data_IF_462188800249
#
_entry.id   IF_462188800249
#
_cell.length_a   1.000
_cell.length_b   1.000
_cell.length_c   1.000
_cell.angle_alpha   90.00
_cell.angle_beta   90.00
_cell.angle_gamma   90.00
#
_symmetry.space_group_name_H-M   'P 1'
#
loop_
_entity.id
_entity.type
_entity.pdbx_description
1 polymer ?
#
# COMPACT_ATOMS: atom_id res chain seq x y z
N UNK A 1 27.88 -17.13 -19.96
CA UNK A 1 26.44 -17.47 -20.25
C UNK A 1 25.59 -15.95 -19.41
N UNK A 2 25.49 -15.31 -20.06
CA UNK A 2 24.31 -13.77 -20.16
C UNK A 2 23.15 -14.27 -19.12
N UNK A 3 23.10 -14.61 -17.41
CA UNK A 3 21.89 -14.86 -17.27
C UNK A 3 20.58 -14.27 -17.72
N UNK A 4 19.55 -15.32 -18.31
CA UNK A 4 18.96 -14.39 -18.58
C UNK A 4 17.72 -13.52 -17.61
N UNK A 5 17.36 -12.55 -17.66
CA UNK A 5 16.46 -11.75 -16.38
C UNK A 5 15.33 -12.73 -16.56
N UNK A 6 14.77 -13.14 -15.22
CA UNK A 6 13.76 -13.62 -14.77
C UNK A 6 13.20 -12.84 -15.19
N UNK A 7 12.03 -12.72 -15.48
CA UNK A 7 10.73 -11.96 -15.53
C UNK A 7 9.97 -12.11 -14.47
N UNK A 8 9.94 -10.97 -13.84
CA UNK A 8 9.04 -10.51 -12.73
C UNK A 8 7.73 -10.81 -13.22
N UNK A 9 6.76 -12.17 -12.29
CA UNK A 9 5.20 -11.62 -11.93
C UNK A 9 5.11 -11.86 -10.82
N UNK A 10 3.67 -11.04 -10.83
CA UNK A 10 3.08 -10.54 -8.74
C UNK A 10 2.32 -11.41 -9.28
N UNK A 11 1.92 -12.04 -7.61
CA UNK A 11 0.49 -12.17 -7.15
C UNK A 11 0.64 -11.61 -6.17
N UNK A 12 -0.85 -10.87 -5.96
CA UNK A 12 -1.44 -10.20 -4.60
C UNK A 12 -2.43 -10.86 -4.09
N UNK A 13 -2.21 -11.23 -2.78
CA UNK A 13 -3.65 -11.78 -2.05
C UNK A 13 -4.15 -10.99 -1.43
N UNK A 14 -5.91 -10.96 -2.53
CA UNK A 14 -7.00 -10.18 -1.83
C UNK A 14 -8.17 -10.94 -1.32
N UNK A 15 -8.31 -12.29 -1.32
CA UNK A 15 -9.26 -13.18 -0.68
C UNK A 15 -9.89 -13.28 0.70
N UNK A 16 -9.24 -12.56 1.34
CA UNK A 16 -9.53 -12.82 2.90
C UNK A 16 -10.89 -11.89 3.50
N UNK A 17 -11.50 -12.44 4.02
CA UNK A 17 -12.54 -11.80 5.01
C UNK A 17 -12.57 -10.77 5.34
N UNK A 18 -11.67 -10.29 5.98
CA UNK A 18 -11.59 -9.28 6.64
C UNK A 18 -12.97 -8.83 8.14
N UNK A 19 -12.86 -9.90 8.30
CA UNK A 19 -14.03 -9.99 9.33
C UNK A 19 -13.90 -8.73 10.50
N UNK A 20 -12.03 -8.61 10.92
CA UNK A 20 -12.25 -7.41 12.52
C UNK A 20 -12.43 -5.99 11.91
N UNK A 21 -12.63 -5.66 10.12
CA UNK A 21 -12.88 -4.48 9.68
C UNK A 21 -14.44 -4.14 10.13
N UNK A 22 -15.19 -5.11 10.76
CA UNK A 22 -16.73 -5.02 10.82
C UNK A 22 -17.88 -4.29 9.83
N UNK A 23 -17.51 -4.94 8.71
CA UNK A 23 -18.05 -4.48 7.60
C UNK A 23 -18.66 -5.15 6.10
N UNK A 24 -19.30 -4.86 5.53
CA UNK A 24 -19.68 -5.56 4.60
C UNK A 24 -18.97 -5.61 3.59
N UNK A 25 -17.76 -4.43 3.42
CA UNK A 25 -17.41 -3.89 2.47
C UNK A 25 -15.71 -4.60 2.08
N UNK A 26 -15.67 -5.55 1.05
CA UNK A 26 -13.82 -6.65 1.23
C UNK A 26 -12.87 -5.26 1.88
N UNK A 27 -11.85 -6.15 2.48
CA UNK A 27 -10.82 -5.22 3.23
C UNK A 27 -10.11 -4.45 2.55
N UNK A 28 -9.98 -4.80 1.39
CA UNK A 28 -9.25 -4.56 0.19
C UNK A 28 -9.84 -3.52 -0.61
N UNK A 29 -10.82 -3.11 -0.63
CA UNK A 29 -11.82 -2.05 -1.04
C UNK A 29 -12.01 -1.18 0.13
N UNK A 30 -11.22 -0.91 1.41
CA UNK A 30 -11.45 0.03 2.49
C UNK A 30 -10.23 1.11 1.82
N UNK A 31 -11.13 2.44 1.90
CA UNK A 31 -9.89 3.45 1.52
C UNK A 31 -8.84 3.85 2.28
N UNK A 32 -7.85 4.30 2.14
CA UNK A 32 -6.28 4.97 2.70
C UNK A 32 -6.45 6.04 1.39
N UNK A 33 -6.58 7.41 2.44
CA UNK A 33 -6.07 8.64 1.46
C UNK A 33 -7.52 8.68 0.58
N UNK A 34 -8.27 8.39 0.31
CA UNK A 34 -9.44 7.95 -0.74
C UNK A 34 -9.33 7.02 -1.43
N UNK A 35 -8.59 6.45 -1.29
CA UNK A 35 -8.41 5.25 -2.39
C UNK A 35 -8.08 3.97 -1.86
N UNK A 36 -9.13 3.11 -2.47
CA UNK A 36 -8.65 1.89 -2.04
C UNK A 36 -7.34 1.23 -1.89
N UNK A 37 -7.52 0.29 -0.75
CA UNK A 37 -6.07 -0.34 -0.09
C UNK A 37 -5.67 -0.80 -1.11
N UNK A 38 -5.76 -1.96 -1.59
CA UNK A 38 -5.83 -2.58 -2.98
C UNK A 38 -5.26 -1.82 -4.27
N UNK A 39 -5.76 -0.41 -4.48
CA UNK A 39 -5.32 0.36 -5.62
C UNK A 39 -3.66 0.62 -4.91
N UNK A 40 -3.33 0.84 -3.86
CA UNK A 40 -2.02 1.31 -3.00
C UNK A 40 -1.00 0.93 -3.85
N UNK A 41 -1.50 -0.50 -3.72
CA UNK A 41 -1.12 -2.44 -3.70
C UNK A 41 0.25 -2.46 -5.53
N UNK A 42 -1.82 -2.20 -6.18
CA UNK A 42 -1.01 -2.15 -7.67
C UNK A 42 -0.72 -1.09 -8.47
N UNK A 43 -0.72 -0.38 -7.92
CA UNK A 43 0.35 0.94 -8.11
C UNK A 43 1.73 0.85 -7.92
N UNK A 44 2.31 0.05 -6.84
CA UNK A 44 3.44 -0.33 -6.38
C UNK A 44 4.00 -0.98 -6.90
N UNK A 45 2.98 -2.79 -7.54
CA UNK A 45 2.96 -3.80 -8.11
C UNK A 45 3.58 -2.92 -9.56
N UNK A 46 2.76 -2.26 -10.32
CA UNK A 46 2.95 -1.64 -11.57
C UNK A 46 4.11 -0.94 -11.95
N UNK A 47 4.94 -0.28 -10.38
CA UNK A 47 6.09 0.40 -10.72
C UNK A 47 7.74 -0.24 -10.62
N UNK A 48 7.25 -1.63 -10.85
CA UNK A 48 8.19 -2.77 -10.77
C UNK A 48 8.17 -3.06 -12.15
N UNK A 49 7.56 -2.73 -13.63
CA UNK A 49 7.54 -3.02 -14.40
C UNK A 49 7.27 -4.57 -15.12
N UNK A 50 6.84 -5.49 -14.28
CA UNK A 50 6.43 -6.96 -13.74
C UNK A 50 5.86 -7.26 -15.31
N UNK A 51 5.70 -8.45 -15.79
CA UNK A 51 5.41 -8.85 -17.05
C UNK A 51 3.45 -9.37 -16.79
N UNK A 52 3.32 -9.60 -15.61
CA UNK A 52 2.03 -9.47 -15.18
C UNK A 52 1.67 -9.73 -14.07
N UNK A 53 0.46 -9.21 -13.19
CA UNK A 53 -0.17 -9.18 -11.97
C UNK A 53 -1.42 -10.39 -12.24
N UNK A 54 -1.33 -10.97 -11.04
CA UNK A 54 -2.19 -11.95 -11.06
C UNK A 54 -3.05 -11.41 -9.28
N UNK A 55 -3.86 -11.15 -9.27
CA UNK A 55 -4.59 -10.67 -7.95
C UNK A 55 -5.59 -11.43 -8.08
N UNK A 56 -5.91 -12.76 -6.45
CA UNK A 56 -6.66 -13.38 -5.75
C UNK A 56 -7.12 -12.80 -4.92
N UNK A 57 -8.28 -12.81 -5.21
CA UNK A 57 -9.87 -12.45 -4.82
C UNK A 57 -10.71 -13.84 -4.44
N UNK A 58 -11.73 -13.23 -3.58
CA UNK A 58 -12.19 -14.86 -2.86
C UNK A 58 -13.61 -14.04 -2.33
N UNK A 59 -13.21 -13.26 -1.16
CA UNK A 59 -14.54 -13.45 -0.50
C UNK A 59 -14.56 -11.44 -1.03
N UNK A 60 -15.87 -11.64 -1.14
CA UNK A 60 -16.49 -10.19 -1.64
C UNK A 60 -16.93 -11.06 -2.99
N UNK A 61 -16.67 -11.71 -3.91
CA UNK A 61 -16.92 -12.34 -5.30
C UNK A 61 -16.76 -11.23 -6.24
N UNK A 62 -17.27 -10.98 -6.99
CA UNK A 62 -17.40 -10.02 -8.06
C UNK A 62 -16.98 -8.61 -7.73
N UNK A 63 -17.43 -8.18 -6.41
CA UNK A 63 -17.32 -6.73 -6.21
C UNK A 63 -15.76 -5.94 -6.49
N UNK A 64 -14.24 -7.41 -5.87
CA UNK A 64 -13.16 -6.91 -5.72
C UNK A 64 -13.21 -6.17 -7.30
N UNK A 65 -13.55 -7.21 -8.15
CA UNK A 65 -12.34 -7.26 -9.56
C UNK A 65 -13.52 -5.95 -10.37
N UNK A 66 -14.95 -5.64 -10.16
CA UNK A 66 -15.46 -4.93 -11.04
C UNK A 66 -15.15 -3.55 -10.30
N UNK A 67 -14.83 -3.10 -9.05
CA UNK A 67 -13.77 -1.88 -8.26
C UNK A 67 -13.23 -1.25 -8.97
N UNK A 68 -12.06 -2.05 -9.97
CA UNK A 68 -10.87 -1.79 -10.74
C UNK A 68 -11.09 -2.26 -12.13
N UNK A 69 -12.10 -1.76 -12.80
CA UNK A 69 -12.09 -1.78 -14.56
C UNK A 69 -11.16 -1.46 -15.22
N UNK A 70 -10.78 -0.35 -14.97
CA UNK A 70 -9.10 -0.15 -15.40
C UNK A 70 -7.62 -0.89 -14.90
N UNK A 71 -7.65 -1.79 -14.10
CA UNK A 71 -6.72 -2.53 -13.78
C UNK A 71 -5.97 -3.05 -14.84
N UNK A 72 -4.68 -3.10 -15.05
CA UNK A 72 -4.11 -4.03 -15.80
C UNK A 72 -3.81 -5.28 -15.34
N UNK A 73 -4.83 -6.36 -14.80
CA UNK A 73 -4.06 -7.67 -13.59
C UNK A 73 -5.26 -8.61 -14.40
N UNK A 74 -4.71 -9.79 -14.07
CA UNK A 74 -5.34 -10.91 -13.92
C UNK A 74 -6.19 -11.61 -12.91
N UNK A 75 -7.60 -11.53 -12.60
CA UNK A 75 -8.14 -11.90 -11.50
C UNK A 75 -8.49 -13.12 -11.80
N UNK A 76 -7.69 -13.90 -10.57
CA UNK A 76 -7.93 -15.58 -9.90
C UNK A 76 -8.91 -15.86 -8.59
N UNK A 77 -10.13 -16.67 -9.38
CA UNK A 77 -10.76 -16.51 -7.93
C UNK A 77 -10.13 -17.89 -6.65
N UNK A 78 -9.92 -17.32 -5.46
CA UNK A 78 -10.01 -18.36 -4.40
C UNK A 78 -11.62 -18.57 -4.28
N UNK A 79 -12.50 -19.50 -4.72
CA UNK A 79 -13.65 -19.97 -4.25
C UNK A 79 -13.80 -20.42 -2.66
N UNK A 80 -12.73 -21.24 -2.14
CA UNK A 80 -13.00 -21.34 -0.83
C UNK A 80 -11.71 -21.02 -0.42
N UNK A 81 -12.07 -20.09 0.98
CA UNK A 81 -10.45 -19.30 1.92
C UNK A 81 -9.99 -20.46 2.51
N UNK A 82 -9.20 -21.51 1.64
CA UNK A 82 -8.47 -22.17 2.84
C UNK A 82 -6.75 -21.62 2.95
N UNK A 83 -6.99 -20.51 3.34
CA UNK A 83 -5.57 -20.41 3.82
C UNK A 83 -4.99 -19.77 2.41
N UNK A 84 -3.39 -19.05 2.89
CA UNK A 84 -2.85 -18.33 1.88
C UNK A 84 -1.91 -19.02 0.96
N UNK A 85 -1.48 -20.44 1.07
CA UNK A 85 -0.75 -20.97 0.46
C UNK A 85 -2.18 -21.65 -0.55
N UNK A 86 -3.20 -21.89 -0.53
CA UNK A 86 -4.24 -21.98 -1.28
C UNK A 86 -4.34 -20.85 -2.27
N UNK A 87 -4.36 -19.73 -1.80
CA UNK A 87 -4.56 -18.41 -2.42
C UNK A 87 -3.44 -18.76 -3.26
N UNK A 88 -1.94 -18.63 -3.16
CA UNK A 88 -0.94 -18.92 -4.39
C UNK A 88 -1.40 -20.32 -5.32
N UNK A 89 -1.68 -21.15 -4.74
CA UNK A 89 -2.11 -22.30 -5.42
C UNK A 89 -3.39 -21.96 -6.54
N UNK A 90 -4.05 -21.18 -6.23
CA UNK A 90 -4.88 -20.90 -7.75
C UNK A 90 -4.31 -20.27 -8.42
N UNK A 91 -3.47 -19.34 -7.90
CA UNK A 91 -2.28 -18.59 -9.01
C UNK A 91 -1.52 -19.18 -9.56
N UNK A 92 -1.00 -20.15 -9.27
CA UNK A 92 0.43 -21.49 -9.85
C UNK A 92 0.05 -21.35 -11.28
N UNK A 93 -1.11 -22.08 -12.28
CA UNK A 93 -1.69 -21.93 -13.46
C UNK A 93 -1.17 -21.12 -14.62
N UNK A 94 -1.37 -19.68 -13.89
CA UNK A 94 -1.10 -19.04 -15.18
C UNK A 94 0.22 -18.28 -14.75
N UNK A 95 1.13 -18.40 -13.87
CA UNK A 95 3.08 -18.41 -13.86
C UNK A 95 3.54 -18.59 -15.39
N UNK A 96 4.54 -18.03 -15.38
CA UNK A 96 5.19 -18.46 -16.33
C UNK A 96 6.88 -19.33 -15.85
N UNK A 97 6.73 -20.67 -16.24
CA UNK A 97 8.18 -21.39 -15.82
C UNK A 97 9.38 -20.75 -15.26
N UNK A 98 9.74 -19.79 -15.55
CA UNK A 98 11.17 -18.78 -15.72
C UNK A 98 10.97 -17.72 -14.78
N UNK A 99 9.37 -17.74 -14.63
CA UNK A 99 9.13 -16.64 -13.91
C UNK A 99 10.00 -16.18 -12.42
N UNK A 100 10.68 -14.88 -11.99
CA UNK A 100 10.67 -14.91 -10.56
C UNK A 100 9.19 -14.27 -10.06
N UNK A 101 8.51 -14.73 -8.44
CA UNK A 101 7.30 -14.28 -8.38
C UNK A 101 7.32 -13.89 -6.92
N UNK A 102 6.81 -12.66 -6.88
CA UNK A 102 6.57 -11.68 -5.97
C UNK A 102 5.37 -12.01 -5.30
N UNK A 103 5.42 -11.79 -4.46
CA UNK A 103 4.13 -12.42 -3.57
C UNK A 103 3.26 -11.54 -2.45
N UNK A 104 2.58 -10.47 -2.72
CA UNK A 104 2.14 -9.62 -2.13
C UNK A 104 0.62 -9.94 -1.18
N UNK A 105 0.92 -8.68 0.04
CA UNK A 105 -0.53 -8.79 0.22
C UNK A 105 -1.67 -7.84 0.02
N UNK A 106 -2.74 -7.68 -0.32
CA UNK A 106 -3.95 -6.44 -0.78
C UNK A 106 -4.05 -5.31 -0.05
N UNK A 107 -3.80 -6.12 1.57
CA UNK A 107 -3.79 -4.88 2.24
C UNK A 107 -2.43 -4.17 3.25
N UNK A 108 -1.61 -4.32 2.66
CA UNK A 108 -0.39 -4.03 2.99
C UNK A 108 -0.09 -2.64 2.05
N UNK A 109 -0.89 -1.60 2.67
CA UNK A 109 -0.84 -0.20 0.99
C UNK A 109 0.48 0.55 1.19
N UNK A 110 1.36 0.42 1.96
CA UNK A 110 2.29 1.18 2.36
C UNK A 110 3.85 0.63 1.78
N UNK A 111 3.79 -0.56 1.16
CA UNK A 111 4.95 -1.14 0.78
C UNK A 111 5.60 -0.52 -0.37
N UNK A 112 6.82 -0.25 -0.17
CA UNK A 112 7.51 0.27 -1.60
C UNK A 112 8.13 -0.16 -2.54
N UNK A 113 8.01 0.33 -3.72
CA UNK A 113 9.10 -0.57 -4.95
C UNK A 113 10.56 -1.03 -4.77
N UNK A 114 10.61 -0.13 -4.03
CA UNK A 114 12.45 0.15 -3.83
C UNK A 114 12.68 -1.09 -2.68
N UNK A 115 11.71 -1.13 -1.26
CA UNK A 115 12.26 -2.22 -0.82
C UNK A 115 11.56 -3.48 -1.40
N UNK A 116 10.78 -3.62 -2.04
CA UNK A 116 10.85 -4.82 -3.14
C UNK A 116 11.42 -5.12 -4.04
N UNK A 117 11.95 -4.30 -4.72
CA UNK A 117 13.31 -4.50 -5.41
C UNK A 117 14.66 -5.55 -5.07
N UNK A 118 14.58 -4.71 -3.89
CA UNK A 118 15.95 -5.19 -2.70
C UNK A 118 15.01 -6.85 -2.47
N UNK A 119 14.04 -6.97 -2.48
CA UNK A 119 13.71 -8.39 -1.84
C UNK A 119 14.02 -9.29 -3.19
N UNK A 120 13.67 -8.56 -4.33
CA UNK A 120 13.35 -9.76 -5.77
C UNK A 120 14.68 -9.82 -6.21
N UNK A 121 16.23 -8.52 -5.44
CA UNK A 121 17.42 -9.60 -5.76
C UNK A 121 17.82 -10.17 -4.76
N UNK A 122 17.58 -10.65 -3.89
CA UNK A 122 17.91 -11.64 -2.76
C UNK A 122 17.27 -12.52 -2.36
N UNK A 123 16.28 -13.06 -3.87
CA UNK A 123 15.67 -13.90 -3.93
C UNK A 123 15.91 -14.92 -5.45
N UNK A 124 17.49 -14.20 -6.08
CA UNK A 124 17.82 -14.68 -7.21
C UNK A 124 18.26 -16.68 -7.38
N UNK A 125 19.00 -16.79 -5.89
CA UNK A 125 19.64 -18.30 -5.37
C UNK A 125 18.37 -18.97 -4.76
N UNK A 126 17.15 -18.71 -4.75
CA UNK A 126 16.18 -19.10 -3.61
C UNK A 126 15.10 -18.60 -3.36
N UNK A 127 14.55 -18.66 -2.53
CA UNK A 127 13.55 -17.84 -1.39
C UNK A 127 14.01 -16.76 -0.90
N UNK A 128 13.23 -15.21 -1.03
CA UNK A 128 13.60 -13.99 0.07
C UNK A 128 12.52 -13.72 0.81
N UNK A 129 12.31 -13.85 1.92
CA UNK A 129 11.00 -13.12 3.13
C UNK A 129 11.65 -11.63 3.03
N UNK A 130 10.27 -10.56 3.26
CA UNK A 130 10.25 -9.59 3.47
C UNK A 130 10.15 -9.64 5.18
N UNK A 131 11.09 -9.43 6.19
CA UNK A 131 11.03 -9.31 7.80
C UNK A 131 11.43 -8.12 8.50
N UNK A 132 10.95 -7.89 9.34
CA UNK A 132 11.28 -6.82 10.68
C UNK A 132 10.97 -7.05 11.37
N UNK A 133 11.36 -6.43 12.92
CA UNK A 133 11.36 -6.39 13.93
C UNK A 133 10.03 -5.68 14.37
N UNK A 134 9.02 -6.55 15.49
CA UNK A 134 7.83 -6.25 15.91
C UNK A 134 8.45 -5.75 17.54
N UNK A 135 8.40 -5.13 17.80
CA UNK A 135 8.34 -4.50 19.33
C UNK A 135 7.13 -4.09 20.48
N UNK A 136 6.53 -4.55 19.75
CA UNK A 136 4.76 -4.34 19.91
C UNK A 136 3.97 -5.74 19.98
N UNK A 137 2.98 -5.78 21.03
CA UNK A 137 2.64 -7.17 20.90
C UNK A 137 1.43 -7.21 19.29
N UNK A 138 1.99 -8.61 18.92
CA UNK A 138 1.44 -8.89 17.43
C UNK A 138 0.90 -10.22 17.34
N UNK A 139 0.09 -10.44 16.00
CA UNK A 139 0.03 -12.10 15.52
C UNK A 139 0.66 -12.58 14.33
N UNK A 140 1.62 -12.00 13.89
CA UNK A 140 2.82 -11.75 12.78
C UNK A 140 3.35 -13.25 12.91
N UNK A 141 3.83 -14.19 11.91
CA UNK A 141 4.46 -15.19 11.82
C UNK A 141 5.94 -14.92 13.03
N UNK A 142 6.75 -15.89 13.41
CA UNK A 142 7.88 -15.58 13.88
C UNK A 142 8.42 -16.26 13.19
N UNK A 143 9.65 -15.48 12.56
CA UNK A 143 11.09 -16.18 12.02
C UNK A 143 11.93 -16.75 13.25
N UNK A 144 11.97 -17.81 12.94
CA UNK A 144 12.81 -19.19 13.66
C UNK A 144 14.20 -19.19 12.73
N UNK A 145 14.84 -19.43 13.40
CA UNK A 145 16.74 -19.36 13.33
C UNK A 145 17.34 -20.16 13.67
N UNK A 146 18.41 -21.15 13.01
CA UNK A 146 19.23 -22.15 13.38
C UNK A 146 20.17 -21.42 14.39
N UNK A 147 21.36 -22.11 14.93
CA UNK A 147 22.17 -21.85 15.27
C UNK A 147 23.27 -21.23 15.21
N UNK A 148 23.23 -20.79 13.42
CA UNK A 148 23.73 -20.23 12.69
C UNK A 148 23.50 -18.96 12.06
N UNK A 149 22.65 -18.65 12.58
CA UNK A 149 21.55 -17.30 12.28
C UNK A 149 20.65 -17.71 11.04
N UNK A 150 20.88 -19.08 10.84
CA UNK A 150 20.04 -19.03 9.52
C UNK A 150 18.44 -19.21 9.27
N UNK A 151 17.97 -18.90 8.66
CA UNK A 151 16.17 -18.79 8.61
C UNK A 151 16.06 -20.74 8.26
N UNK A 152 15.18 -21.07 9.74
CA UNK A 152 15.09 -22.89 9.55
C UNK A 152 13.44 -22.88 9.35
N UNK A 153 12.56 -21.93 9.50
CA UNK A 153 10.93 -21.70 9.37
C UNK A 153 10.04 -20.87 10.03
N UNK A 154 9.55 -20.75 9.42
CA UNK A 154 7.86 -19.52 10.40
C UNK A 154 7.69 -20.24 11.15
N UNK A 155 6.56 -19.85 11.78
CA UNK A 155 6.27 -20.65 13.13
C UNK A 155 4.90 -19.64 12.99
N UNK A 156 3.50 -19.24 12.56
CA UNK A 156 2.19 -18.74 12.43
C UNK A 156 1.99 -18.79 14.62
N UNK A 157 1.71 -17.59 14.80
CA UNK A 157 1.64 -16.76 16.04
C UNK A 157 -0.10 -18.32 16.70
N UNK A 158 -0.56 -18.99 16.18
CA UNK A 158 -1.46 -19.65 16.73
C UNK A 158 -0.85 -20.75 17.13
N UNK A 159 0.01 -21.27 16.44
CA UNK A 159 0.64 -22.91 16.17
C UNK A 159 2.30 -22.38 17.04
N UNK A 160 2.65 -20.93 17.58
CA UNK A 160 3.84 -21.09 18.68
C UNK A 160 3.91 -21.10 19.82
N UNK A 161 5.17 -21.34 20.49
CA UNK A 161 4.92 -21.68 22.01
C UNK A 161 5.15 -20.44 22.57
N UNK A 162 5.67 -20.00 23.71
CA UNK A 162 5.86 -19.06 24.80
C UNK A 162 7.47 -18.81 24.18
N UNK A 163 8.23 -19.37 23.98
CA UNK A 163 9.51 -19.00 23.78
C UNK A 163 9.76 -18.27 21.94
N UNK A 164 8.69 -18.83 21.33
CA UNK A 164 8.64 -18.81 19.83
C UNK A 164 8.12 -17.28 20.18
N UNK A 165 6.77 -17.40 20.54
CA UNK A 165 6.12 -15.65 20.85
C UNK A 165 7.00 -14.74 21.00
N UNK A 166 8.13 -15.30 22.06
CA UNK A 166 8.55 -14.16 22.61
C UNK A 166 9.81 -13.62 21.89
N UNK A 167 9.96 -14.40 20.15
CA UNK A 167 10.58 -13.49 19.07
C UNK A 167 10.61 -12.33 18.67
N UNK A 168 11.05 -11.72 18.12
CA UNK A 168 11.09 -10.11 17.87
C UNK A 168 11.08 -10.24 16.30
N UNK A 169 11.66 -10.99 15.67
CA UNK A 169 11.75 -10.95 14.41
C UNK A 169 10.43 -11.64 13.37
N UNK A 170 9.96 -10.82 12.56
CA UNK A 170 8.50 -11.71 12.22
C UNK A 170 8.59 -11.31 10.71
N UNK A 171 7.61 -12.20 10.05
CA UNK A 171 7.06 -12.09 8.67
C UNK A 171 6.02 -11.46 8.61
N UNK A 172 6.66 -10.40 7.25
CA UNK A 172 5.62 -9.45 6.99
C UNK A 172 4.36 -10.20 5.85
N UNK A 173 4.47 -11.58 5.36
CA UNK A 173 3.57 -12.43 4.10
C UNK A 173 4.25 -11.90 3.67
N UNK A 174 5.41 -10.77 2.90
CA UNK A 174 5.61 -10.49 1.58
C UNK A 174 6.81 -11.52 1.29
N UNK A 175 6.99 -12.05 -0.13
CA UNK A 175 8.36 -12.83 -0.27
C UNK A 175 8.29 -12.94 -1.68
N UNK A 176 9.57 -13.64 -2.67
CA UNK A 176 9.99 -13.27 -3.63
C UNK A 176 10.45 -14.84 -3.46
N UNK A 177 10.23 -15.45 -4.85
CA UNK A 177 10.53 -16.47 -4.90
C UNK A 177 10.63 -16.79 -6.80
N UNK A 178 11.51 -18.29 -7.40
CA UNK A 178 11.17 -18.49 -8.76
C UNK A 178 10.05 -19.64 -8.79
N UNK A 179 9.40 -19.19 -9.55
CA UNK A 179 8.06 -20.12 -9.90
C UNK A 179 7.84 -21.46 -9.92
N UNK A 180 9.11 -22.01 -10.54
CA UNK A 180 9.34 -23.45 -10.44
C UNK A 180 9.69 -24.14 -8.89
N UNK A 181 9.94 -23.44 -8.05
CA UNK A 181 9.86 -23.57 -6.33
C UNK A 181 9.03 -22.92 -6.08
N UNK A 182 7.81 -22.65 -5.89
CA UNK A 182 6.21 -22.24 -5.49
C UNK A 182 5.89 -23.28 -6.12
N UNK A 183 5.41 -24.18 -7.35
CA UNK A 183 5.30 -24.99 -8.36
C UNK A 183 5.32 -26.41 -7.26
N UNK A 184 6.82 -26.57 -6.84
CA UNK A 184 7.17 -28.07 -6.08
C UNK A 184 6.80 -27.83 -4.71
N UNK A 185 6.56 -26.49 -3.99
CA UNK A 185 6.32 -26.89 -2.55
C UNK A 185 4.94 -26.81 -2.53
N UNK A 186 4.07 -25.19 -2.99
CA UNK A 186 2.32 -25.47 -2.72
C UNK A 186 2.22 -26.40 -2.81
N UNK A 187 2.07 -27.97 -3.56
CA UNK A 187 1.40 -29.09 -3.47
C UNK A 187 1.68 -29.74 -2.29
N UNK A 188 2.79 -29.43 -2.01
CA UNK A 188 3.14 -30.41 -0.53
C UNK A 188 2.87 -29.52 0.77
N UNK A 189 1.95 -28.62 0.76
CA UNK A 189 1.24 -27.75 2.38
C UNK A 189 0.24 -28.88 2.64
N UNK A 190 0.02 -28.70 3.80
CA UNK A 190 -0.69 -29.96 4.45
C UNK A 190 -1.54 -28.48 5.79
N UNK A 191 -2.72 -28.89 6.00
CA UNK A 191 -3.99 -28.12 6.90
C UNK A 191 -3.77 -28.61 8.03
N UNK A 192 -2.47 -28.98 8.72
CA UNK A 192 -2.26 -29.83 10.21
C UNK A 192 -1.57 -28.74 10.61
N UNK A 193 -2.57 -27.95 11.18
CA UNK A 193 -2.17 -26.39 11.77
C UNK A 193 -3.26 -26.03 12.86
N UNK A 194 -3.50 -24.78 13.60
CA UNK A 194 -4.24 -24.65 14.54
C UNK A 194 -5.51 -23.76 13.80
N UNK A 195 -5.46 -23.67 12.49
CA UNK A 195 -6.71 -23.33 12.21
C UNK A 195 -7.08 -24.18 10.82
N UNK A 196 -6.63 -25.35 10.41
CA UNK A 196 -6.49 -26.16 9.24
C UNK A 196 -6.92 -25.39 8.15
N UNK A 197 -6.20 -24.51 7.81
CA UNK A 197 -5.25 -24.18 6.77
C UNK A 197 -4.12 -24.12 6.32
N UNK A 198 -4.29 -24.05 4.31
CA UNK A 198 -2.59 -23.98 3.89
C UNK A 198 -1.93 -23.05 4.30
N UNK A 199 -0.54 -22.82 5.26
CA UNK A 199 -0.31 -22.05 5.51
C UNK A 199 0.89 -21.50 4.09
N UNK A 200 1.26 -20.39 3.77
CA UNK A 200 2.01 -20.02 2.58
C UNK A 200 3.32 -20.16 3.65
N UNK A 201 3.63 -19.96 4.25
CA UNK A 201 4.87 -19.68 5.25
C UNK A 201 5.94 -21.08 5.69
N UNK A 202 4.64 -22.40 5.25
CA UNK A 202 4.99 -23.45 5.65
C UNK A 202 6.09 -23.94 4.18
N UNK A 203 5.88 -22.95 3.65
CA UNK A 203 7.22 -23.52 2.54
C UNK A 203 8.27 -23.34 2.59
N UNK A 204 8.78 -22.71 3.91
CA UNK A 204 10.10 -22.03 4.04
C UNK A 204 10.87 -23.35 4.60
N UNK A 205 9.84 -24.32 5.27
CA UNK A 205 10.80 -25.27 6.40
C UNK A 205 10.77 -26.58 4.82
N UNK A 206 10.06 -26.39 3.94
CA UNK A 206 10.07 -26.88 2.53
C UNK A 206 11.13 -26.65 1.91
N UNK A 207 11.45 -25.41 1.41
CA UNK A 207 12.46 -24.66 0.87
C UNK A 207 14.04 -25.24 1.83
N UNK A 208 14.12 -25.10 3.08
CA UNK A 208 15.33 -25.44 3.91
C UNK A 208 15.08 -27.18 3.85
N UNK A 209 14.46 -27.67 4.04
CA UNK A 209 14.49 -28.94 3.78
C UNK A 209 15.21 -29.70 2.26
N UNK A 210 14.85 -28.93 1.36
CA UNK A 210 15.17 -29.25 0.02
C UNK A 210 16.82 -28.37 -0.31
N UNK A 211 17.36 -28.11 0.51
CA UNK A 211 18.85 -27.25 0.65
C UNK A 211 18.41 -26.05 0.15
N UNK A 212 17.48 -25.23 -0.13
CA UNK A 212 17.42 -24.52 -1.38
C UNK A 212 17.87 -22.36 -0.33
N UNK A 213 18.76 -21.81 -0.26
CA UNK A 213 18.70 -20.82 0.43
C UNK A 213 17.53 -20.14 0.43
N UNK A 214 17.73 -19.60 2.00
CA UNK A 214 16.58 -18.90 2.68
C UNK A 214 17.06 -17.19 2.91
N UNK A 215 17.24 -15.89 2.22
CA UNK A 215 17.59 -14.81 2.14
C UNK A 215 16.37 -14.12 3.09
N UNK A 216 16.62 -13.09 3.73
CA UNK A 216 16.26 -12.47 4.99
C UNK A 216 16.09 -10.72 4.01
N UNK A 217 15.16 -9.98 3.91
CA UNK A 217 15.19 -8.54 3.82
C UNK A 217 14.33 -7.76 4.49
N UNK A 218 14.65 -6.36 4.92
CA UNK A 218 13.90 -5.75 5.81
C UNK A 218 13.81 -4.67 5.27
N UNK A 219 12.23 -3.75 5.29
CA UNK A 219 12.01 -2.66 5.06
C UNK A 219 12.89 -1.22 5.54
N UNK A 220 12.85 -0.35 4.96
CA UNK A 220 13.62 1.17 5.84
C UNK A 220 12.79 1.63 6.67
N UNK A 221 11.68 1.27 6.53
CA UNK A 221 10.47 1.73 7.63
C UNK A 221 9.44 0.82 7.86
N UNK A 222 9.45 0.45 8.96
CA UNK A 222 8.88 -0.87 9.60
C UNK A 222 7.08 -0.55 9.16
N UNK A 223 6.89 0.56 8.86
CA UNK A 223 5.37 0.73 8.31
C UNK A 223 4.60 0.13 7.18
N UNK A 224 5.98 0.31 6.31
CA UNK A 224 5.89 -0.30 4.73
C UNK A 224 5.17 -2.13 4.95
N UNK A 225 5.35 -2.60 6.12
CA UNK A 225 4.76 -3.81 5.97
C UNK A 225 3.85 -3.92 6.99
N UNK A 226 3.19 -2.82 7.24
CA UNK A 226 1.77 -3.25 8.54
C UNK A 226 0.68 -3.69 7.60
N UNK A 227 -0.04 -4.73 8.13
CA UNK A 227 -1.47 -4.94 7.36
C UNK A 227 -2.52 -4.30 8.00
N UNK A 228 -3.60 -3.73 6.89
CA UNK A 228 -4.82 -3.69 7.36
C UNK A 228 -5.91 -4.66 8.29
N UNK A 229 -5.66 -5.01 8.81
CA UNK A 229 -7.05 -5.71 9.73
C UNK A 229 -8.36 -5.30 10.40
N UNK A 230 -8.02 -4.24 11.10
CA UNK A 230 -9.53 -3.29 12.07
C UNK A 230 -9.32 -1.98 11.30
N UNK A 231 -10.33 -1.19 11.68
CA UNK A 231 -10.42 0.07 11.70
C UNK A 231 -9.28 0.84 12.28
N UNK A 232 -8.76 0.28 13.68
CA UNK A 232 -8.09 0.95 14.09
C UNK A 232 -6.60 1.16 13.27
N UNK A 233 -6.06 -0.06 12.69
CA UNK A 233 -4.94 -0.04 12.17
C UNK A 233 -5.00 0.81 10.60
N UNK A 234 -6.33 0.98 10.14
CA UNK A 234 -6.79 1.83 8.86
C UNK A 234 -6.16 3.28 9.59
N UNK A 235 -6.63 3.79 10.76
CA UNK A 235 -6.09 5.02 11.08
C UNK A 235 -5.09 5.46 11.18
N UNK A 236 -4.50 4.07 12.10
CA UNK A 236 -2.86 4.40 11.67
C UNK A 236 -1.89 4.79 10.83
N UNK A 237 -2.78 3.96 9.77
CA UNK A 237 -1.99 3.72 8.36
C UNK A 237 -1.98 5.13 8.02
N UNK A 238 -3.07 5.64 7.43
CA UNK A 238 -3.61 7.09 7.45
C UNK A 238 -2.65 7.91 7.86
N UNK A 239 -2.48 7.74 9.11
CA UNK A 239 -1.66 8.58 9.45
C UNK A 239 -0.22 8.39 8.71
N UNK A 240 0.34 7.19 8.88
CA UNK A 240 1.51 7.70 8.01
C UNK A 240 1.80 7.07 6.76
N UNK A 241 0.25 7.64 6.22
CA UNK A 241 0.82 7.51 4.92
C UNK A 241 1.06 9.34 4.68
N UNK A 242 0.09 9.93 5.43
CA UNK A 242 -0.05 11.44 5.36
C UNK A 242 1.25 12.48 6.05
N UNK A 243 2.04 11.41 7.13
CA UNK A 243 3.23 12.02 7.21
C UNK A 243 4.32 12.08 6.37
N UNK A 244 4.21 10.97 5.69
CA UNK A 244 4.96 10.40 4.01
C UNK A 244 4.51 11.15 3.02
N UNK A 245 3.86 11.87 2.85
CA UNK A 245 2.47 13.34 1.91
C UNK A 245 3.86 14.27 2.20
N UNK A 246 3.28 14.58 3.83
CA UNK A 246 3.75 15.97 4.15
C UNK A 246 5.42 15.99 4.22
N UNK A 247 6.25 14.68 4.52
CA UNK A 247 7.45 15.12 3.77
C UNK A 247 7.97 14.82 2.70
N UNK A 248 7.12 14.16 1.93
CA UNK A 248 7.31 14.84 0.10
C UNK A 248 7.00 16.18 -0.05
N UNK A 249 6.19 16.49 0.19
CA UNK A 249 6.17 17.88 -0.17
C UNK A 249 7.38 19.08 0.40
N UNK A 250 7.83 18.97 2.10
CA UNK A 250 8.42 19.57 2.50
C UNK A 250 9.68 19.51 1.82
N UNK A 251 10.27 18.33 1.19
CA UNK A 251 11.31 18.02 0.19
C UNK A 251 11.55 18.92 -0.90
N UNK A 252 10.31 19.14 -1.34
CA UNK A 252 10.29 19.80 -2.69
C UNK A 252 10.24 21.61 -2.47
N UNK A 253 10.14 22.04 -1.05
CA UNK A 253 9.72 23.34 -0.15
C UNK A 253 8.63 23.82 -0.37
N UNK A 254 7.77 23.13 0.09
CA UNK A 254 6.49 23.34 0.73
C UNK A 254 6.64 23.63 2.21
N UNK A 255 6.02 25.26 2.77
CA UNK A 255 6.31 25.39 3.68
C UNK A 255 4.74 24.61 4.38
N UNK A 256 4.76 23.86 5.45
CA UNK A 256 3.83 23.06 5.91
C UNK A 256 3.68 23.61 7.64
N UNK A 257 3.08 24.44 8.14
CA UNK A 257 2.84 25.17 9.65
C UNK A 257 2.67 23.55 10.46
N UNK A 258 1.97 22.70 9.91
CA UNK A 258 1.72 21.55 10.71
C UNK A 258 1.95 20.43 10.68
N UNK A 259 2.94 19.76 10.07
CA UNK A 259 2.99 18.02 8.66
C UNK A 259 1.51 17.21 9.16
N UNK A 260 1.66 17.25 10.79
CA UNK A 260 0.64 16.50 10.94
C UNK A 260 -0.93 16.89 10.88
N UNK A 261 -1.32 18.07 10.33
CA UNK A 261 -2.35 18.44 10.07
C UNK A 261 -2.67 18.88 8.80
N UNK A 262 -2.51 17.57 7.60
CA UNK A 262 -2.36 18.01 6.63
C UNK A 262 -3.18 16.47 6.23
N UNK A 263 -4.30 16.76 5.26
CA UNK A 263 -4.50 15.68 4.86
C UNK A 263 -4.70 15.69 3.25
N UNK A 264 -3.79 14.52 2.40
CA UNK A 264 -3.96 14.54 1.23
C UNK A 264 -4.49 13.11 0.46
N UNK A 265 -6.00 13.09 0.13
CA UNK A 265 -6.59 12.18 -0.52
C UNK A 265 -6.82 12.09 -2.19
N UNK A 266 -5.64 12.00 -2.88
CA UNK A 266 -5.27 11.82 -4.08
C UNK A 266 -3.79 12.50 -4.37
N UNK A 267 -3.63 13.22 -5.57
CA UNK A 267 -2.33 13.92 -5.90
C UNK A 267 -2.47 15.54 -5.52
N UNK A 268 -1.77 15.88 -5.00
CA UNK A 268 -1.12 17.28 -4.78
C UNK A 268 0.21 17.61 -5.12
N UNK A 269 0.20 18.46 -6.25
CA UNK A 269 1.17 18.97 -7.15
C UNK A 269 1.80 20.41 -6.37
N UNK A 270 2.56 20.58 -6.02
CA UNK A 270 3.12 21.91 -4.98
C UNK A 270 4.09 22.60 -5.93
N UNK A 271 4.25 23.63 -6.67
CA UNK A 271 5.23 24.62 -6.88
C UNK A 271 5.82 24.94 -6.08
N UNK A 272 7.24 26.38 -6.21
CA UNK A 272 8.14 26.20 -5.16
C UNK A 272 7.36 27.72 -4.25
N UNK A 273 7.83 27.43 -3.03
CA UNK A 273 7.61 28.98 -2.05
C UNK A 273 5.55 28.63 -1.68
N UNK A 274 5.54 27.72 -2.07
CA UNK A 274 4.21 26.99 -1.29
C UNK A 274 3.92 27.04 0.26
N UNK A 275 2.77 28.26 0.34
CA UNK A 275 2.89 27.84 2.03
C UNK A 275 1.72 27.12 2.60
N UNK A 276 1.34 26.35 3.15
CA UNK A 276 0.01 25.77 3.66
C UNK A 276 -0.26 25.31 5.29
N UNK A 277 -1.48 26.18 5.54
CA UNK A 277 -1.79 26.24 7.02
C UNK A 277 -2.06 25.00 7.36
N UNK A 278 -2.69 24.85 8.69
CA UNK A 278 -3.40 23.91 9.39
C UNK A 278 -4.49 23.03 8.96
N UNK A 279 -4.91 21.91 9.39
CA UNK A 279 -6.22 21.38 9.21
C UNK A 279 -6.57 21.69 7.17
N UNK A 280 -5.53 21.72 6.15
CA UNK A 280 -5.88 21.68 5.03
C UNK A 280 -6.55 20.32 4.59
N UNK A 281 -7.73 19.96 3.52
CA UNK A 281 -7.60 18.85 3.01
C UNK A 281 -7.51 18.99 1.41
N UNK A 282 -6.44 18.34 1.16
CA UNK A 282 -6.50 18.27 -0.66
C UNK A 282 -7.14 17.01 -1.31
N UNK A 283 -8.32 17.16 -2.27
CA UNK A 283 -9.02 15.82 -2.60
C UNK A 283 -8.93 15.89 -3.93
N UNK A 284 -8.66 14.39 -4.95
CA UNK A 284 -8.30 13.98 -5.96
C UNK A 284 -7.45 15.14 -6.81
N UNK A 285 -6.89 15.68 -7.85
CA UNK A 285 -5.74 16.26 -8.61
C UNK A 285 -5.77 17.99 -8.06
N UNK A 286 -5.46 18.35 -7.56
CA UNK A 286 -4.59 19.58 -6.69
C UNK A 286 -3.17 19.93 -7.51
N UNK A 287 -3.52 21.09 -7.74
CA UNK A 287 -1.90 21.82 -8.55
C UNK A 287 -2.03 23.13 -7.83
N UNK A 288 -0.73 23.36 -7.15
CA UNK A 288 -0.71 24.84 -6.32
C UNK A 288 0.46 25.26 -7.25
N UNK A 289 0.71 26.17 -8.10
CA UNK A 289 1.78 26.93 -8.57
C UNK A 289 2.38 27.49 -7.83
N UNK A 290 3.67 28.33 -8.06
CA UNK A 290 4.58 28.86 -7.26
C UNK A 290 3.95 29.97 -6.23
N UNK A 291 4.53 30.13 -5.23
CA UNK A 291 3.81 31.82 -3.91
C UNK A 291 2.58 31.49 -3.93
N UNK A 292 1.87 30.06 -4.19
CA UNK A 292 0.69 29.93 -3.84
C UNK A 292 0.60 30.15 -2.18
N UNK A 293 -0.82 30.53 -1.35
CA UNK A 293 -0.66 30.49 -0.23
C UNK A 293 -2.17 30.08 0.75
N UNK A 294 -2.01 29.01 1.55
CA UNK A 294 -3.49 28.29 1.23
C UNK A 294 -3.85 28.35 3.52
N UNK A 295 -4.31 29.44 3.42
CA UNK A 295 -5.08 29.65 5.25
C UNK A 295 -5.56 28.05 5.45
N UNK A 296 -6.04 28.15 7.01
CA UNK A 296 -5.94 27.28 7.69
C UNK A 296 -7.57 26.59 7.05
N UNK A 297 -7.82 25.40 7.55
CA UNK A 297 -8.69 24.95 7.67
C UNK A 297 -9.51 25.19 5.63
N UNK A 298 -9.13 25.16 4.85
CA UNK A 298 -9.47 24.97 3.32
C UNK A 298 -9.22 23.90 2.59
N UNK A 299 -10.78 23.48 2.14
CA UNK A 299 -11.06 22.27 1.56
C UNK A 299 -10.81 22.42 -0.05
N UNK A 300 -10.06 22.07 -0.97
CA UNK A 300 -9.77 22.33 -2.12
C UNK A 300 -9.78 20.88 -2.58
N UNK A 301 -10.26 20.83 -3.97
CA UNK A 301 -10.82 19.52 -4.76
C UNK A 301 -10.67 19.80 -5.97
N UNK A 302 -10.14 18.80 -7.34
CA UNK A 302 -9.91 18.78 -8.40
C UNK A 302 -9.57 20.01 -9.53
N UNK A 303 -8.60 21.10 -8.56
CA UNK A 303 -8.65 22.35 -8.93
C UNK A 303 -7.10 22.98 -8.97
N UNK A 304 -6.97 24.31 -10.21
CA UNK A 304 -6.00 24.79 -9.95
C UNK A 304 -5.46 26.25 -9.71
N UNK A 305 -4.49 26.35 -8.82
CA UNK A 305 -4.44 27.14 -8.05
C UNK A 305 -3.23 27.88 -8.81
N UNK A 306 -3.43 29.07 -9.42
CA UNK A 306 -2.33 29.70 -10.07
C UNK A 306 -1.39 30.73 -8.98
N UNK A 307 -0.25 31.12 -9.86
CA UNK A 307 0.92 31.65 -9.00
C UNK A 307 0.73 32.97 -8.09
N UNK A 308 1.14 33.01 -7.10
CA UNK A 308 0.81 34.29 -6.08
C UNK A 308 -0.66 34.29 -5.61
N UNK A 309 -1.40 33.22 -5.52
CA UNK A 309 -2.76 33.55 -5.38
C UNK A 309 -3.12 32.80 -3.84
N UNK A 310 -4.02 33.34 -2.72
CA UNK A 310 -4.28 33.12 -1.43
C UNK A 310 -5.69 33.30 -1.50
N UNK A 311 -5.45 31.69 -0.97
CA UNK A 311 -7.08 30.87 -0.21
C UNK A 311 -6.95 31.34 1.05
N UNK A 312 -7.74 32.17 1.60
CA UNK A 312 -8.18 32.39 3.07
C UNK A 312 -8.83 31.42 3.78
N UNK A 313 -8.96 31.59 5.13
CA UNK A 313 -8.67 30.27 5.41
C UNK A 313 -10.45 30.36 5.62
N UNK A 314 -11.07 28.91 5.76
CA UNK A 314 -12.46 28.41 6.04
C UNK A 314 -13.17 28.40 4.39
N UNK A 315 -12.14 28.12 3.51
CA UNK A 315 -12.61 28.27 1.60
C UNK A 315 -12.71 27.48 1.13
N UNK A 316 -14.11 26.38 -0.02
CA UNK A 316 -13.67 25.59 -0.32
C UNK A 316 -13.73 25.93 -1.74
N UNK A 317 -12.91 24.81 -1.73
CA UNK A 317 -13.18 25.09 -3.80
C UNK A 317 -13.19 23.11 -4.52
N UNK A 318 -14.07 23.44 -5.49
CA UNK A 318 -13.99 22.28 -5.80
C UNK A 318 -14.22 22.57 -7.25
N UNK A 319 -13.05 21.90 -8.50
CA UNK A 319 -13.40 21.47 -9.72
C UNK A 319 -13.30 23.40 -11.00
N UNK A 320 -12.28 24.01 -9.82
CA UNK A 320 -12.07 25.23 -10.46
C UNK A 320 -10.82 25.58 -10.89
N UNK A 321 -10.58 26.64 -11.57
CA UNK A 321 -9.42 27.62 -12.00
C UNK A 321 -9.31 28.77 -11.37
N UNK A 322 -8.10 28.84 -10.52
CA UNK A 322 -8.31 30.34 -9.34
C UNK A 322 -6.96 30.86 -10.31
N UNK A 323 -7.14 31.63 -11.03
CA UNK A 323 -5.92 32.92 -11.77
C UNK A 323 -4.77 33.28 -11.05
N UNK A 324 -3.80 33.90 -11.48
CA UNK A 324 -3.02 34.56 -10.73
C UNK A 324 -3.16 35.48 -9.62
N UNK A 325 -2.48 35.29 -8.54
CA UNK A 325 -2.76 36.39 -7.52
C UNK A 325 -4.27 37.01 -7.42
N UNK A 326 -4.94 36.29 -7.61
CA UNK A 326 -6.32 36.34 -7.16
C UNK A 326 -6.35 35.95 -5.20
N UNK A 327 -7.78 36.11 -4.71
CA UNK A 327 -7.73 36.18 -3.00
C UNK A 327 -8.74 36.27 -3.13
N UNK A 328 -9.07 34.72 -2.36
CA UNK A 328 -10.49 33.93 -2.20
C UNK A 328 -10.63 33.62 -0.58
N UNK A 329 -11.67 34.24 -0.36
CA UNK A 329 -12.42 34.06 1.19
C UNK A 329 -11.74 35.38 2.04
N UNK A 330 -11.79 35.35 2.86
CA UNK A 330 -12.19 33.75 4.08
C UNK A 330 -13.74 33.35 3.89
N UNK A 331 -14.35 31.90 3.74
CA UNK A 331 -15.28 31.39 3.89
C UNK A 331 -15.51 31.66 2.80
N UNK A 332 -14.90 31.58 1.85
CA UNK A 332 -15.58 31.30 0.26
C UNK A 332 -15.91 29.81 -0.18
N UNK A 333 -17.10 29.72 -1.13
CA UNK A 333 -16.77 28.12 -2.04
C UNK A 333 -16.87 28.89 -3.81
N UNK A 334 -16.51 28.14 -4.23
CA UNK A 334 -15.96 27.85 -5.66
C UNK A 334 -16.47 26.49 -5.78
N UNK A 335 -17.86 27.08 -6.84
CA UNK A 335 -18.46 25.01 -7.13
C UNK A 335 -17.35 25.11 -8.64
N UNK A 336 -17.61 23.46 -9.24
CA UNK A 336 -17.21 23.03 -10.42
C UNK A 336 -17.82 23.90 -11.55
N UNK A 337 -16.18 24.20 -12.59
CA UNK A 337 -16.73 24.82 -13.28
C UNK A 337 -15.89 26.57 -13.57
N UNK A 338 -15.98 26.68 -11.83
CA UNK A 338 -15.67 28.36 -11.46
C UNK A 338 -14.50 28.37 -12.56
N UNK A 339 -14.09 29.48 -13.08
CA UNK A 339 -12.99 30.34 -13.41
C UNK A 339 -12.55 31.66 -13.07
N UNK A 340 -11.86 32.09 -12.13
CA UNK A 340 -11.36 33.41 -11.64
C UNK A 340 -10.22 33.73 -12.78
N UNK A 341 -10.50 34.75 -13.08
CA UNK A 341 -9.30 35.70 -13.77
C UNK A 341 -7.81 36.41 -12.99
N UNK A 342 -7.02 36.30 -13.45
CA UNK A 342 -6.04 37.11 -12.79
C UNK A 342 -6.38 38.06 -11.70
N UNK A 343 -5.98 38.39 -10.70
CA UNK A 343 -5.85 40.10 -9.67
C UNK A 343 -7.43 39.56 -9.18
N UNK A 344 -8.29 38.65 -9.30
CA UNK A 344 -9.59 38.73 -8.86
C UNK A 344 -9.67 38.48 -7.06
N UNK A 345 -10.71 39.11 -6.95
CA UNK A 345 -10.83 38.91 -5.17
C UNK A 345 -12.36 38.41 -4.77
N UNK A 346 -12.71 37.59 -4.27
CA UNK A 346 -13.59 36.81 -4.24
C UNK A 346 -14.22 36.62 -2.53
N UNK A 347 -14.97 37.62 -1.68
CA UNK A 347 -15.34 37.20 -0.01
C UNK A 347 -16.58 36.87 -0.87
N UNK A 348 -16.93 36.73 0.44
CA UNK A 348 -18.77 35.85 0.69
C UNK A 348 -19.30 36.84 1.31
N UNK A 349 -19.26 37.96 0.52
CA UNK A 349 -20.27 38.81 0.77
C UNK A 349 -21.82 38.82 0.18
N UNK A 350 -22.61 38.25 1.27
CA UNK A 350 -23.49 37.87 0.90
C UNK A 350 -24.92 38.49 -0.22
N UNK A 351 -24.29 38.13 -0.97
CA UNK A 351 -25.28 38.66 -2.68
C UNK A 351 -26.73 38.26 -1.96
N UNK A 352 -27.37 38.76 -0.94
CA UNK A 352 -29.04 38.64 -1.48
C UNK A 352 -29.86 38.92 -2.38
#
# INVERSE_FOLDING_TARGET
>A
MQGSVSSLEIIILAAGQGRRMASAKPKVLHTLAGRPLLTHVLDTAMALAPRAIHVVYGHGGERVPAAFPEASADWVLQAEQRGTGDAVRCALPRLADDALTLVLLGDVPLITPGTLKTLCARAADGIALLTFEAHYENQYGRIVRDDQGRVERIVEWRDADAAQRALREVNSGVLAAPAAHLRRWIPRLSATNAQGELYLTDIIALAVADGVPVATASPGDPTEVWGVNSRADLAVLERAFQERQAAMLMAVGVQLMDPRRLDVRGQLIAGRDVQIDVNCVFEGRVELADDVRVGAHCVIRDSRIARGARIEAHTVIDGADVGPDCVVGPFARLRPGTVLGGHARRDDRVQR
#
